data_IF_247853158888
#
_entry.id   IF_247853158888
#
_cell.length_a   1.000
_cell.length_b   1.000
_cell.length_c   1.000
_cell.angle_alpha   90.00
_cell.angle_beta   90.00
_cell.angle_gamma   90.00
#
_symmetry.space_group_name_H-M   'P 1'
#
loop_
_entity.id
_entity.type
_entity.pdbx_description
1 polymer ?
#
# COMPACT_ATOMS: atom_id res chain seq x y z
N UNK A 1 -73.03 -23.62 19.52
CA UNK A 1 -72.42 -23.38 20.94
C UNK A 1 -71.27 -24.67 20.68
N UNK A 2 -70.28 -23.98 21.09
CA UNK A 2 -68.89 -24.48 20.99
C UNK A 2 -68.10 -24.95 19.68
N UNK A 3 -67.13 -23.67 19.07
CA UNK A 3 -65.85 -24.03 19.23
C UNK A 3 -64.99 -24.77 18.63
N UNK A 4 -64.18 -25.27 18.31
CA UNK A 4 -62.57 -25.76 17.63
C UNK A 4 -62.67 -27.37 17.20
N UNK A 5 -62.17 -27.57 16.39
CA UNK A 5 -60.30 -27.37 15.46
C UNK A 5 -59.98 -28.16 14.70
N UNK A 6 -59.39 -27.80 13.47
CA UNK A 6 -58.36 -27.04 13.08
C UNK A 6 -56.92 -26.55 12.66
N UNK A 7 -55.90 -25.91 12.45
CA UNK A 7 -55.17 -25.53 10.94
C UNK A 7 -55.42 -26.14 9.84
N UNK A 8 -55.26 -25.29 8.47
CA UNK A 8 -55.54 -25.71 7.33
C UNK A 8 -53.75 -24.46 6.55
N UNK A 9 -53.03 -25.98 5.95
CA UNK A 9 -51.89 -25.77 5.73
C UNK A 9 -51.91 -24.53 4.99
N UNK A 10 -51.42 -22.79 4.76
CA UNK A 10 -50.38 -22.41 4.01
C UNK A 10 -49.40 -22.54 3.63
N UNK A 11 -49.51 -22.51 1.87
CA UNK A 11 -48.05 -23.03 1.71
C UNK A 11 -46.93 -21.85 1.93
N UNK A 12 -45.46 -22.00 2.40
CA UNK A 12 -44.73 -20.80 2.63
C UNK A 12 -43.94 -21.35 1.14
N UNK A 13 -44.22 -19.77 0.61
CA UNK A 13 -43.34 -20.15 -0.53
C UNK A 13 -41.50 -19.39 -0.11
N UNK A 14 -40.45 -20.12 0.21
CA UNK A 14 -39.18 -20.04 0.59
C UNK A 14 -38.59 -19.44 -0.99
N UNK A 15 -38.18 -18.77 -0.96
CA UNK A 15 -36.87 -18.11 -2.14
C UNK A 15 -36.11 -18.34 -1.39
N UNK A 16 -35.53 -19.30 -2.19
CA UNK A 16 -34.17 -19.88 -1.90
C UNK A 16 -33.76 -18.50 -3.27
N UNK A 17 -32.87 -17.82 -2.81
CA UNK A 17 -32.13 -17.12 -3.44
C UNK A 17 -30.75 -17.55 -3.21
N UNK A 18 -30.48 -18.66 -3.66
CA UNK A 18 -28.75 -19.49 -3.75
C UNK A 18 -28.46 -18.41 -4.54
N UNK A 19 -27.83 -17.19 -3.29
CA UNK A 19 -26.49 -16.44 -4.00
C UNK A 19 -25.29 -17.14 -4.28
N UNK A 20 -24.80 -17.29 -5.52
CA UNK A 20 -23.72 -18.07 -5.93
C UNK A 20 -22.78 -16.83 -5.40
N UNK A 21 -22.47 -17.52 -4.28
CA UNK A 21 -20.91 -16.65 -3.84
C UNK A 21 -20.03 -17.52 -4.90
N UNK A 22 -19.63 -17.34 -6.10
CA UNK A 22 -18.40 -17.53 -6.93
C UNK A 22 -17.30 -17.24 -6.31
N UNK A 23 -15.82 -18.04 -5.67
CA UNK A 23 -15.41 -17.55 -5.24
C UNK A 23 -14.26 -16.98 -6.82
N UNK A 24 -13.40 -15.11 -5.57
CA UNK A 24 -13.31 -14.94 -6.68
C UNK A 24 -11.62 -15.70 -7.94
N UNK A 25 -11.80 -17.14 -7.15
CA UNK A 25 -10.51 -18.01 -7.81
C UNK A 25 -11.36 -18.83 -9.29
N UNK A 26 -12.49 -19.06 -9.21
CA UNK A 26 -13.49 -19.47 -10.25
C UNK A 26 -13.52 -18.76 -11.96
N UNK A 27 -12.86 -17.45 -11.67
CA UNK A 27 -13.10 -16.83 -12.87
C UNK A 27 -11.56 -16.94 -13.45
N UNK A 28 -10.50 -17.53 -12.86
CA UNK A 28 -9.26 -17.42 -13.34
C UNK A 28 -8.68 -18.70 -13.90
N UNK A 29 -9.22 -19.27 -14.99
CA UNK A 29 -8.99 -20.08 -15.87
C UNK A 29 -8.65 -19.72 -17.42
N UNK A 30 -8.88 -18.90 -18.05
CA UNK A 30 -8.67 -17.81 -19.28
C UNK A 30 -7.90 -16.54 -19.05
N UNK A 31 -6.34 -16.62 -20.15
CA UNK A 31 -6.04 -14.93 -20.22
C UNK A 31 -6.37 -14.39 -20.90
N UNK A 32 -5.70 -13.32 -20.90
CA UNK A 32 -6.40 -11.46 -21.93
C UNK A 32 -6.14 -12.51 -23.17
N UNK A 33 -5.32 -12.80 -23.57
CA UNK A 33 -5.03 -13.38 -25.15
C UNK A 33 -6.68 -13.63 -25.45
N UNK A 34 -6.81 -13.53 -27.28
CA UNK A 34 -7.87 -13.96 -27.29
C UNK A 34 -9.43 -12.78 -26.80
N UNK A 35 -8.92 -12.28 -25.54
CA UNK A 35 -10.07 -11.09 -25.31
C UNK A 35 -9.28 -9.67 -25.29
N UNK A 36 -8.28 -9.44 -25.79
CA UNK A 36 -7.22 -8.45 -25.98
C UNK A 36 -8.57 -7.68 -27.43
N UNK A 37 -8.32 -6.32 -27.36
CA UNK A 37 -9.21 -5.33 -28.24
C UNK A 37 -7.92 -4.60 -28.80
N UNK A 38 -7.43 -4.71 -29.86
CA UNK A 38 -6.51 -4.28 -31.04
C UNK A 38 -7.27 -3.29 -31.92
N UNK A 39 -8.15 -2.85 -31.87
CA UNK A 39 -9.17 -2.10 -32.57
C UNK A 39 -8.45 -0.50 -33.03
N UNK A 40 -7.80 -0.37 -31.87
CA UNK A 40 -7.34 1.17 -31.51
C UNK A 40 -5.99 1.54 -31.93
N UNK A 41 -5.32 0.27 -32.21
CA UNK A 41 -4.18 0.28 -32.91
C UNK A 41 -4.38 0.24 -34.60
N UNK A 42 -3.21 1.16 -35.19
CA UNK A 42 -2.71 1.91 -36.55
C UNK A 42 -1.15 1.93 -36.56
N UNK A 43 -0.39 1.45 -37.19
CA UNK A 43 1.01 1.26 -37.37
C UNK A 43 1.63 2.50 -37.43
N UNK A 44 1.11 3.11 -38.43
CA UNK A 44 0.90 4.76 -38.80
C UNK A 44 1.57 5.73 -37.76
N UNK A 45 0.16 5.65 -36.61
CA UNK A 45 0.19 6.48 -35.87
C UNK A 45 1.67 6.43 -34.80
N UNK A 46 1.75 7.79 -33.83
CA UNK A 46 2.79 7.62 -32.97
C UNK A 46 2.53 7.63 -31.58
N UNK A 47 0.72 8.34 -31.59
CA UNK A 47 0.35 8.51 -30.09
C UNK A 47 -0.92 7.50 -29.68
N UNK A 48 -1.45 6.68 -29.22
CA UNK A 48 -2.91 5.93 -29.03
C UNK A 48 -3.16 6.33 -27.21
N UNK A 49 -4.32 6.06 -27.31
CA UNK A 49 -5.22 6.67 -25.90
C UNK A 49 -5.99 5.28 -25.20
N UNK A 50 -5.58 4.54 -24.25
CA UNK A 50 -6.44 3.53 -24.01
C UNK A 50 -7.45 4.17 -22.54
N UNK A 51 -8.54 3.31 -22.38
CA UNK A 51 -9.39 3.59 -21.33
C UNK A 51 -9.85 2.26 -21.03
N UNK A 52 -9.31 1.39 -21.53
CA UNK A 52 -9.88 -0.01 -20.63
C UNK A 52 -9.27 -1.19 -20.97
N UNK A 53 -9.26 -2.31 -19.85
CA UNK A 53 -8.35 -3.52 -19.90
C UNK A 53 -8.49 -4.28 -21.03
N UNK A 54 -9.13 -4.47 -21.78
CA UNK A 54 -9.04 -4.78 -23.35
C UNK A 54 -8.12 -4.19 -23.75
N UNK A 55 -7.92 -3.61 -24.16
CA UNK A 55 -6.85 -2.75 -25.20
C UNK A 55 -5.40 -2.17 -24.54
N UNK A 56 -5.70 -2.69 -23.09
CA UNK A 56 -4.23 -2.34 -22.31
C UNK A 56 -3.46 -3.57 -22.63
N UNK A 57 -4.59 -5.16 -22.44
CA UNK A 57 -4.43 -6.51 -23.14
C UNK A 57 -4.01 -6.48 -24.89
N UNK A 58 -4.52 -5.73 -25.47
CA UNK A 58 -3.88 -5.56 -26.99
C UNK A 58 -2.83 -5.01 -26.74
N UNK A 59 -2.64 -4.08 -25.98
CA UNK A 59 -0.61 -4.01 -26.35
C UNK A 59 0.10 -4.79 -26.22
N UNK A 60 -0.58 -5.53 -24.66
CA UNK A 60 0.47 -6.96 -24.85
C UNK A 60 0.56 -8.09 -25.65
N UNK A 61 -0.95 -7.98 -26.21
CA UNK A 61 -1.01 -8.84 -27.57
C UNK A 61 -0.43 -8.46 -28.36
N UNK A 62 -0.16 -6.95 -29.19
CA UNK A 62 0.85 -6.85 -30.28
C UNK A 62 2.49 -6.78 -29.83
N UNK A 63 2.37 -6.42 -28.87
CA UNK A 63 4.21 -6.28 -28.16
C UNK A 63 5.00 -8.23 -28.21
N UNK A 64 3.71 -8.37 -27.96
CA UNK A 64 4.17 -9.84 -27.64
C UNK A 64 4.82 -10.69 -28.71
N UNK A 65 3.75 -10.59 -29.69
CA UNK A 65 3.87 -11.09 -31.00
C UNK A 65 4.79 -11.04 -31.60
N UNK A 66 5.16 -9.70 -31.58
CA UNK A 66 6.19 -9.08 -32.21
C UNK A 66 5.94 -7.95 -33.63
N UNK A 67 4.77 -7.70 -33.53
CA UNK A 67 4.18 -7.19 -34.69
C UNK A 67 4.20 -5.57 -34.54
N UNK A 68 4.82 -5.42 -33.30
CA UNK A 68 5.15 -3.84 -33.28
C UNK A 68 5.64 -3.39 -31.97
N UNK A 69 6.86 -2.86 -31.43
CA UNK A 69 8.05 -3.01 -30.06
C UNK A 69 7.44 -1.53 -29.76
N UNK A 70 6.80 -0.35 -30.59
CA UNK A 70 6.44 0.81 -29.80
C UNK A 70 7.17 1.77 -29.81
N UNK A 71 8.59 1.11 -30.64
CA UNK A 71 9.70 2.34 -30.52
C UNK A 71 9.06 4.11 -30.97
N UNK A 72 9.76 5.35 -30.34
CA UNK A 72 9.41 6.52 -30.71
C UNK A 72 7.42 6.39 -30.52
N UNK A 73 6.73 5.64 -30.15
CA UNK A 73 5.29 5.64 -29.88
C UNK A 73 4.94 6.03 -28.47
N UNK A 74 3.94 6.72 -28.75
CA UNK A 74 3.41 6.71 -27.17
C UNK A 74 1.87 6.49 -26.88
N UNK A 75 1.93 5.68 -25.87
CA UNK A 75 0.82 5.48 -25.17
C UNK A 75 0.31 5.82 -23.87
N UNK A 76 -0.91 6.66 -23.53
CA UNK A 76 -1.39 7.43 -22.56
C UNK A 76 -2.21 6.44 -21.87
N UNK A 77 -2.71 6.80 -21.08
CA UNK A 77 -3.85 6.09 -20.54
C UNK A 77 -4.94 7.42 -20.26
N UNK A 78 -6.45 6.76 -19.83
CA UNK A 78 -6.70 7.77 -19.76
C UNK A 78 -8.08 7.72 -18.65
N UNK A 79 -7.72 6.52 -17.98
CA UNK A 79 -8.47 5.86 -16.51
C UNK A 79 -7.74 5.05 -16.12
N UNK A 80 -8.32 5.02 -14.89
CA UNK A 80 -8.03 3.47 -14.03
C UNK A 80 -8.17 2.39 -14.42
N UNK A 81 -7.64 1.78 -14.57
CA UNK A 81 -7.54 0.11 -15.36
C UNK A 81 -7.45 -1.24 -14.41
N UNK A 82 -8.76 -1.59 -14.69
CA UNK A 82 -9.33 -2.86 -13.72
C UNK A 82 -9.08 -3.88 -14.65
N UNK A 83 -8.21 -4.58 -14.30
CA UNK A 83 -7.61 -6.15 -15.33
C UNK A 83 -8.30 -7.13 -14.75
N UNK A 84 -8.62 -7.34 -13.22
CA UNK A 84 -9.32 -8.27 -12.11
C UNK A 84 -10.06 -9.42 -13.03
N UNK A 85 -10.41 -9.46 -14.13
CA UNK A 85 -11.55 -10.16 -15.04
C UNK A 85 -10.74 -11.54 -15.88
N UNK A 86 -9.43 -11.26 -16.04
CA UNK A 86 -8.29 -12.64 -16.42
C UNK A 86 -6.95 -12.45 -15.59
N UNK A 87 -6.13 -13.41 -16.04
CA UNK A 87 -4.94 -13.43 -15.67
C UNK A 87 -3.96 -12.55 -16.57
N UNK A 88 -2.90 -11.60 -16.24
CA UNK A 88 -2.47 -10.52 -16.62
C UNK A 88 -1.39 -11.98 -17.70
N UNK A 89 -1.13 -10.87 -18.84
CA UNK A 89 -0.01 -11.18 -19.75
C UNK A 89 0.89 -10.14 -19.48
N UNK A 90 1.91 -10.00 -18.60
CA UNK A 90 2.64 -9.14 -18.86
C UNK A 90 3.33 -8.33 -20.43
N UNK A 91 3.36 -7.31 -20.57
CA UNK A 91 3.87 -6.32 -21.71
C UNK A 91 4.95 -6.60 -22.05
N UNK A 92 5.67 -7.25 -23.31
CA UNK A 92 6.82 -7.10 -23.22
C UNK A 92 7.85 -8.78 -23.22
N UNK A 93 8.41 -9.33 -24.04
CA UNK A 93 9.14 -10.77 -23.73
C UNK A 93 10.53 -10.07 -23.67
N UNK A 94 11.20 -11.45 -23.30
CA UNK A 94 12.74 -11.22 -23.93
C UNK A 94 13.32 -11.13 -25.20
N UNK A 95 12.57 -11.66 -26.14
CA UNK A 95 12.61 -11.33 -27.14
C UNK A 95 12.43 -10.46 -28.37
N UNK A 96 10.90 -9.54 -27.40
CA UNK A 96 9.96 -8.61 -28.15
C UNK A 96 9.60 -7.37 -26.74
N UNK A 97 10.91 -6.86 -26.29
CA UNK A 97 10.50 -5.56 -25.27
C UNK A 97 9.59 -4.92 -25.67
N UNK A 98 8.83 -4.40 -24.94
CA UNK A 98 8.35 -2.89 -25.12
C UNK A 98 9.33 -1.40 -25.08
N UNK A 99 9.46 -1.07 -26.32
CA UNK A 99 10.60 0.05 -26.43
C UNK A 99 9.66 1.65 -26.67
N UNK A 100 8.04 1.62 -26.39
CA UNK A 100 7.50 2.94 -26.67
C UNK A 100 7.49 3.48 -24.73
N UNK A 101 6.95 4.62 -25.09
CA UNK A 101 6.24 5.16 -23.98
C UNK A 101 5.19 4.64 -23.73
N UNK A 102 5.57 4.46 -22.30
CA UNK A 102 3.40 4.55 -21.67
C UNK A 102 3.57 5.49 -20.33
N UNK A 103 2.85 6.24 -20.79
CA UNK A 103 2.65 7.37 -19.80
C UNK A 103 1.28 6.98 -18.97
N UNK A 104 1.13 6.83 -17.95
CA UNK A 104 0.17 6.72 -17.10
C UNK A 104 -0.88 7.67 -16.77
N UNK A 105 -0.11 9.04 -17.11
CA UNK A 105 -1.05 10.49 -16.64
C UNK A 105 -1.90 10.70 -15.59
N UNK A 106 -1.20 10.11 -14.95
CA UNK A 106 -1.46 9.60 -12.68
C UNK A 106 -2.95 8.94 -12.63
N UNK A 107 -3.04 7.84 -14.01
CA UNK A 107 -3.79 6.86 -13.66
C UNK A 107 -3.16 5.29 -12.63
N UNK A 108 -3.74 4.28 -12.65
CA UNK A 108 -3.40 3.05 -11.68
C UNK A 108 -3.77 2.22 -12.66
N UNK A 109 -3.08 0.86 -11.72
CA UNK A 109 -3.56 -0.78 -12.89
C UNK A 109 -4.12 -1.10 -11.25
N UNK A 110 -5.12 -1.89 -11.73
CA UNK A 110 -5.61 -2.67 -10.29
C UNK A 110 -5.99 -4.06 -10.85
N UNK A 111 -5.58 -4.94 -9.89
CA UNK A 111 -6.50 -6.50 -9.39
C UNK A 111 -5.60 -7.37 -10.08
N UNK A 112 -4.42 -6.80 -10.86
CA UNK A 112 -3.43 -7.91 -11.42
C UNK A 112 -3.26 -9.19 -10.84
N UNK A 113 -3.75 -10.09 -11.12
CA UNK A 113 -3.39 -11.93 -11.17
C UNK A 113 -2.13 -12.13 -12.37
N UNK A 114 -1.57 -13.27 -11.68
CA UNK A 114 -0.58 -14.03 -12.41
C UNK A 114 -0.65 -15.47 -12.60
N UNK A 115 -0.60 -16.40 -13.14
CA UNK A 115 -0.32 -17.22 -13.53
C UNK A 115 1.23 -17.62 -12.52
N UNK A 116 1.38 -18.45 -12.28
CA UNK A 116 2.73 -18.66 -11.43
C UNK A 116 3.84 -19.07 -12.00
N UNK A 117 3.89 -19.31 -13.84
CA UNK A 117 4.57 -19.54 -14.44
C UNK A 117 5.47 -18.78 -14.92
N UNK A 118 5.01 -17.26 -15.50
CA UNK A 118 5.73 -16.30 -15.83
C UNK A 118 7.10 -16.01 -15.48
N UNK A 119 8.09 -15.95 -16.37
CA UNK A 119 9.79 -15.85 -16.13
C UNK A 119 9.76 -14.27 -15.52
N UNK A 120 9.24 -13.64 -16.25
CA UNK A 120 9.39 -12.00 -16.22
C UNK A 120 7.80 -11.70 -15.72
N UNK A 121 7.87 -10.80 -14.67
CA UNK A 121 6.49 -10.62 -14.16
C UNK A 121 6.05 -9.29 -13.55
N UNK A 122 5.41 -8.74 -13.70
CA UNK A 122 4.59 -7.25 -13.33
C UNK A 122 3.65 -6.66 -14.16
N UNK A 123 3.37 -5.44 -14.83
CA UNK A 123 2.77 -4.94 -15.41
C UNK A 123 3.49 -4.90 -16.99
N UNK A 124 4.55 -4.94 -17.35
CA UNK A 124 5.74 -5.45 -18.40
C UNK A 124 6.70 -7.02 -18.01
N UNK A 125 6.41 -7.72 -18.75
CA UNK A 125 7.76 -8.78 -18.68
C UNK A 125 8.78 -7.88 -19.05
N UNK A 126 8.99 -7.27 -20.15
CA UNK A 126 10.65 -6.72 -20.26
C UNK A 126 10.44 -5.21 -20.91
N UNK A 127 10.67 -4.19 -19.98
CA UNK A 127 10.69 -2.79 -20.44
C UNK A 127 12.16 -2.57 -21.49
N UNK A 128 12.23 -2.22 -22.63
CA UNK A 128 13.66 -2.34 -23.43
C UNK A 128 14.61 -0.94 -23.32
N UNK A 129 15.02 -0.58 -23.95
CA UNK A 129 16.19 -0.29 -23.63
C UNK A 129 15.74 1.65 -23.97
N UNK A 130 15.05 1.70 -25.20
CA UNK A 130 14.31 2.62 -25.73
C UNK A 130 12.85 3.32 -24.93
N UNK A 131 12.56 2.36 -24.00
CA UNK A 131 11.33 3.14 -23.15
C UNK A 131 10.82 3.88 -22.36
N UNK A 132 10.38 4.53 -22.13
CA UNK A 132 9.54 5.53 -20.89
C UNK A 132 8.54 5.09 -20.19
N UNK A 133 8.77 4.42 -18.85
CA UNK A 133 7.09 4.46 -18.56
C UNK A 133 7.17 5.26 -17.27
N UNK A 134 6.09 6.04 -17.21
CA UNK A 134 5.93 7.10 -16.13
C UNK A 134 4.69 7.01 -16.02
N UNK A 135 3.86 8.34 -14.81
CA UNK A 135 2.93 8.99 -13.76
C UNK A 135 2.54 7.78 -13.60
N UNK A 136 2.74 6.42 -13.14
CA UNK A 136 1.69 5.20 -13.21
C UNK A 136 1.76 4.68 -11.68
N UNK A 137 0.69 4.48 -11.61
CA UNK A 137 0.45 3.83 -10.02
C UNK A 137 -0.13 2.14 -9.93
N UNK A 138 0.60 1.13 -9.31
CA UNK A 138 0.61 -0.27 -9.32
C UNK A 138 0.02 -0.07 -8.22
N UNK A 139 -1.63 -0.29 -7.56
CA UNK A 139 -2.31 -0.49 -6.53
C UNK A 139 -1.94 -1.67 -5.91
N UNK A 140 -2.92 -1.76 -4.27
CA UNK A 140 -2.31 -2.67 -3.60
C UNK A 140 -3.07 -4.12 -3.32
N UNK A 141 -4.26 -4.20 -4.31
CA UNK A 141 -5.39 -5.15 -4.18
C UNK A 141 -4.24 -6.27 -5.31
N UNK A 142 -3.66 -5.79 -6.21
CA UNK A 142 -2.51 -6.48 -7.39
C UNK A 142 -1.88 -7.58 -6.53
N UNK A 143 -1.65 -8.86 -7.00
CA UNK A 143 -0.69 -9.94 -6.58
C UNK A 143 -0.05 -10.35 -7.16
N UNK A 144 1.46 -10.02 -7.47
CA UNK A 144 2.13 -9.80 -8.82
C UNK A 144 3.08 -11.04 -8.16
N UNK A 145 3.01 -12.16 -9.29
CA UNK A 145 4.08 -13.46 -8.93
C UNK A 145 4.87 -14.03 -10.34
N UNK A 146 5.75 -14.57 -10.11
CA UNK A 146 6.58 -15.25 -11.16
C UNK A 146 7.75 -16.41 -10.89
N UNK A 147 8.55 -16.48 -11.84
CA UNK A 147 9.33 -17.71 -10.99
C UNK A 147 10.60 -16.85 -11.33
N UNK A 148 11.21 -16.39 -12.09
CA UNK A 148 12.34 -15.89 -11.77
C UNK A 148 12.62 -14.58 -11.42
N UNK A 149 12.38 -13.29 -12.30
CA UNK A 149 12.34 -12.01 -11.81
C UNK A 149 11.14 -10.97 -11.86
N UNK A 150 10.40 -10.58 -10.92
CA UNK A 150 9.34 -10.21 -10.14
C UNK A 150 9.25 -8.70 -10.06
N UNK A 151 8.38 -7.71 -10.35
CA UNK A 151 8.66 -6.74 -9.81
C UNK A 151 6.71 -5.67 -10.09
N UNK A 152 6.49 -4.80 -9.47
CA UNK A 152 5.45 -3.93 -9.15
C UNK A 152 5.04 -3.93 -10.88
N UNK A 153 6.31 -3.19 -11.45
CA UNK A 153 6.07 -2.49 -13.04
C UNK A 153 6.37 -3.17 -13.79
N UNK A 154 7.98 -4.17 -13.57
CA UNK A 154 8.44 -5.00 -14.82
C UNK A 154 9.46 -5.83 -14.27
N UNK A 155 8.98 -7.12 -14.84
CA UNK A 155 9.95 -8.37 -14.61
C UNK A 155 11.41 -7.87 -14.36
N UNK A 156 12.01 -7.63 -15.81
CA UNK A 156 12.89 -6.80 -16.35
C UNK A 156 12.92 -5.03 -16.78
N UNK A 157 14.30 -4.65 -16.24
CA UNK A 157 13.88 -3.33 -17.03
C UNK A 157 15.46 -3.03 -17.81
N UNK A 158 15.31 -2.34 -18.99
CA UNK A 158 16.68 -1.82 -19.56
C UNK A 158 16.32 -0.24 -20.30
N UNK A 159 15.48 0.12 -19.98
CA UNK A 159 14.51 1.58 -20.04
C UNK A 159 14.59 2.36 -18.45
N UNK A 160 14.04 3.54 -18.70
CA UNK A 160 13.58 4.47 -17.78
C UNK A 160 11.99 4.07 -17.02
N UNK A 161 12.10 4.06 -15.85
CA UNK A 161 10.44 4.26 -15.16
C UNK A 161 10.87 5.23 -14.43
N UNK A 162 10.13 6.72 -14.55
CA UNK A 162 9.83 7.25 -13.39
C UNK A 162 8.46 7.77 -13.14
N UNK A 163 8.77 8.59 -11.98
CA UNK A 163 7.37 8.92 -11.10
C UNK A 163 6.02 7.88 -11.00
N UNK A 164 6.84 6.85 -10.69
CA UNK A 164 6.09 5.54 -10.75
C UNK A 164 5.99 4.94 -8.87
N UNK A 165 4.78 3.83 -8.88
CA UNK A 165 4.78 3.10 -7.84
C UNK A 165 4.23 1.85 -7.69
N UNK A 166 4.56 1.20 -6.39
CA UNK A 166 3.52 -0.13 -6.05
C UNK A 166 3.70 -0.05 -4.94
N UNK A 167 2.15 -0.55 -4.79
CA UNK A 167 1.57 -1.00 -3.48
C UNK A 167 1.07 -2.31 -3.60
N UNK A 168 0.81 -3.05 -4.38
CA UNK A 168 0.92 -4.49 -4.90
C UNK A 168 1.97 -5.10 -4.54
N UNK A 169 1.28 -6.49 -3.48
CA UNK A 169 2.02 -7.44 -3.42
C UNK A 169 3.13 -8.23 -4.02
N UNK A 170 4.42 -8.25 -4.11
CA UNK A 170 4.95 -9.10 -4.98
C UNK A 170 5.39 -10.13 -4.01
N UNK A 171 5.41 -11.13 -4.64
CA UNK A 171 5.53 -12.78 -3.97
C UNK A 171 6.89 -13.79 -4.94
N UNK A 172 7.56 -14.10 -4.32
CA UNK A 172 8.17 -15.56 -5.42
C UNK A 172 9.44 -15.07 -6.16
N UNK A 173 9.46 -15.82 -7.62
CA UNK A 173 10.77 -15.33 -8.25
C UNK A 173 11.90 -16.05 -7.39
N UNK A 174 13.23 -15.27 -8.22
CA UNK A 174 14.49 -15.98 -8.05
C UNK A 174 14.70 -14.08 -7.29
N UNK A 175 14.16 -13.31 -7.80
CA UNK A 175 14.86 -11.68 -7.84
C UNK A 175 13.86 -10.90 -7.79
N UNK A 176 12.93 -10.31 -6.71
CA UNK A 176 12.15 -9.94 -6.67
C UNK A 176 12.15 -8.17 -6.15
N UNK A 177 11.63 -7.46 -6.40
CA UNK A 177 11.75 -5.69 -6.03
C UNK A 177 9.89 -5.06 -6.42
N UNK A 178 9.98 -4.57 -5.27
CA UNK A 178 8.36 -3.57 -5.66
C UNK A 178 8.78 -2.79 -6.63
N UNK A 179 9.71 -2.29 -7.43
CA UNK A 179 9.36 -1.76 -8.59
C UNK A 179 9.78 -2.54 -9.95
N UNK A 180 10.86 -3.30 -9.66
CA UNK A 180 11.23 -4.01 -10.76
C UNK A 180 12.21 -5.53 -10.23
N UNK A 181 12.17 -6.79 -10.72
CA UNK A 181 12.64 -7.97 -10.10
C UNK A 181 14.19 -7.75 -10.90
N UNK A 182 14.58 -7.19 -11.94
CA UNK A 182 16.01 -7.12 -12.66
C UNK A 182 15.84 -5.57 -13.55
N UNK A 183 17.11 -4.69 -12.43
CA UNK A 183 17.21 -3.11 -13.47
C UNK A 183 18.62 -3.67 -13.91
N UNK A 184 18.72 -3.62 -15.12
CA UNK A 184 20.16 -3.79 -16.22
C UNK A 184 20.93 -2.61 -16.16
N UNK A 185 22.10 -2.48 -16.45
CA UNK A 185 23.00 -1.48 -16.85
C UNK A 185 22.70 -0.43 -17.93
N UNK A 186 21.98 -0.51 -18.65
CA UNK A 186 20.85 0.61 -19.16
C UNK A 186 19.91 1.14 -18.38
N UNK A 187 19.41 0.48 -17.42
CA UNK A 187 17.91 0.54 -16.33
C UNK A 187 17.99 2.25 -15.93
N UNK A 188 17.30 2.96 -15.78
CA UNK A 188 16.80 3.84 -15.13
C UNK A 188 15.81 4.02 -14.12
N UNK A 189 15.74 3.67 -12.57
CA UNK A 189 14.93 4.11 -12.38
C UNK A 189 14.75 5.46 -11.01
N UNK A 190 13.89 6.66 -11.53
CA UNK A 190 13.85 7.79 -10.57
C UNK A 190 12.75 8.20 -10.11
N UNK A 191 12.69 8.67 -8.92
CA UNK A 191 11.39 9.17 -8.00
C UNK A 191 10.24 8.49 -8.20
N UNK A 192 10.84 7.07 -7.69
CA UNK A 192 9.76 5.91 -7.93
C UNK A 192 9.72 5.68 -5.87
N UNK A 193 8.69 4.93 -5.72
CA UNK A 193 8.56 4.53 -4.61
C UNK A 193 7.61 2.98 -4.56
N UNK A 194 8.05 2.43 -2.86
CA UNK A 194 7.18 1.49 -2.90
C UNK A 194 6.68 1.24 -1.53
N UNK A 195 5.35 0.91 -1.05
CA UNK A 195 4.56 0.10 -0.10
C UNK A 195 4.30 -1.16 -0.23
N UNK A 196 4.10 -1.95 -1.58
CA UNK A 196 3.81 -2.86 -1.14
C UNK A 196 4.87 -3.94 -0.79
N UNK A 197 4.47 -5.26 0.34
CA UNK A 197 4.82 -6.22 0.72
C UNK A 197 5.79 -6.87 -0.37
N UNK A 198 7.22 -7.38 0.00
CA UNK A 198 7.92 -7.98 -0.66
C UNK A 198 8.20 -9.38 -0.40
N UNK A 199 7.82 -10.48 -0.72
CA UNK A 199 7.98 -12.13 -0.04
C UNK A 199 8.69 -12.85 -0.94
N UNK A 200 8.76 -14.35 -0.40
CA UNK A 200 9.24 -15.87 -1.10
C UNK A 200 9.92 -15.39 -2.17
N UNK A 201 10.96 -14.29 -2.13
CA UNK A 201 11.97 -14.20 -3.27
C UNK A 201 13.39 -15.23 -2.59
N UNK A 202 13.87 -16.34 -3.52
CA UNK A 202 14.86 -16.73 -3.67
C UNK A 202 15.86 -16.63 -3.32
N UNK A 203 16.50 -15.85 -3.99
CA UNK A 203 17.74 -15.54 -4.48
C UNK A 203 18.08 -14.27 -3.89
N UNK A 204 17.15 -13.05 -4.36
CA UNK A 204 17.17 -11.85 -3.67
C UNK A 204 15.81 -11.05 -3.68
N UNK A 205 15.35 -9.54 -2.38
CA UNK A 205 14.56 -9.21 -2.48
C UNK A 205 15.10 -7.91 -1.90
N UNK A 206 14.46 -6.79 -3.08
CA UNK A 206 14.65 -5.29 -2.65
C UNK A 206 13.18 -4.72 -2.56
N UNK A 207 13.17 -3.68 -1.75
CA UNK A 207 12.26 -2.28 -1.51
C UNK A 207 12.11 -1.97 -2.99
N UNK A 208 13.21 -1.29 -3.99
CA UNK A 208 13.00 -0.74 -4.88
C UNK A 208 13.01 -2.01 -5.93
N UNK A 209 14.25 -2.87 -6.48
CA UNK A 209 15.03 -3.70 -7.16
C UNK A 209 15.59 -5.15 -6.55
N UNK A 210 15.41 -6.19 -7.18
CA UNK A 210 16.10 -7.40 -6.94
C UNK A 210 17.47 -7.72 -6.70
N UNK A 211 17.33 -7.43 -8.23
CA UNK A 211 19.09 -6.82 -8.35
C UNK A 211 19.27 -5.90 -9.39
N UNK A 212 20.08 -4.78 -9.23
CA UNK A 212 20.59 -3.91 -9.76
C UNK A 212 21.56 -3.29 -10.36
N UNK A 213 22.03 -3.42 -11.57
CA UNK A 213 22.86 -3.19 -12.14
C UNK A 213 22.77 -1.57 -13.18
N UNK A 214 22.23 -0.77 -12.99
CA UNK A 214 21.79 0.60 -13.80
C UNK A 214 21.80 1.31 -12.25
N UNK A 215 20.89 2.62 -12.81
CA UNK A 215 20.70 3.81 -11.87
C UNK A 215 19.58 3.63 -11.17
N UNK A 216 19.57 4.10 -10.36
CA UNK A 216 18.40 3.86 -9.37
C UNK A 216 18.70 5.19 -8.42
N UNK A 217 17.61 6.23 -8.27
CA UNK A 217 18.31 7.81 -8.18
C UNK A 217 16.51 8.11 -7.59
N UNK A 218 16.59 9.18 -6.35
CA UNK A 218 14.91 9.53 -5.61
C UNK A 218 14.37 8.43 -4.98
N UNK A 219 14.60 7.53 -5.29
CA UNK A 219 13.56 6.65 -4.70
C UNK A 219 13.53 6.32 -3.30
N UNK A 220 12.14 6.26 -2.76
CA UNK A 220 12.28 5.04 -1.46
C UNK A 220 10.95 4.14 -1.16
N UNK A 221 11.43 3.00 -0.03
CA UNK A 221 10.56 1.98 0.50
C UNK A 221 9.73 2.19 1.37
N UNK A 222 8.87 1.77 1.76
CA UNK A 222 8.05 1.74 3.11
C UNK A 222 7.54 0.25 3.31
N UNK A 223 7.69 -0.82 2.30
CA UNK A 223 6.86 -1.70 2.38
C UNK A 223 7.69 -2.73 2.90
N UNK A 224 7.24 -3.65 3.60
CA UNK A 224 8.20 -4.46 4.18
C UNK A 224 8.89 -5.67 3.15
N UNK A 225 9.91 -5.94 3.21
CA UNK A 225 11.22 -7.06 2.54
C UNK A 225 11.59 -7.78 3.00
N UNK A 226 10.92 -8.97 2.31
CA UNK A 226 11.55 -10.63 3.23
C UNK A 226 11.80 -11.37 1.93
N UNK A 227 12.70 -12.50 2.15
CA UNK A 227 13.27 -13.66 1.28
C UNK A 227 14.06 -14.77 1.60
N UNK A 228 15.10 -15.15 1.08
CA UNK A 228 15.64 -16.24 1.58
C UNK A 228 17.17 -15.88 1.55
N UNK A 229 17.39 -14.81 0.68
CA UNK A 229 19.41 -14.46 1.19
C UNK A 229 19.66 -13.10 0.64
N UNK A 230 19.40 -12.57 0.07
CA UNK A 230 20.14 -10.93 -0.17
C UNK A 230 18.83 -10.30 -0.20
N UNK A 231 18.63 -9.87 1.01
CA UNK A 231 17.40 -8.86 1.28
C UNK A 231 17.78 -7.59 1.90
N UNK A 232 17.48 -6.65 0.77
CA UNK A 232 17.75 -5.11 1.31
C UNK A 232 16.31 -4.12 1.09
N UNK A 233 16.16 -3.31 2.16
CA UNK A 233 15.66 -2.15 1.99
C UNK A 233 15.54 -1.56 0.49
N UNK A 234 16.35 -1.20 -0.28
CA UNK A 234 15.93 -0.83 -1.46
C UNK A 234 16.52 -1.65 -2.67
N UNK A 235 17.27 -2.59 -2.37
CA UNK A 235 18.17 -3.54 -3.20
C UNK A 235 18.43 -4.58 -2.61
N UNK A 236 17.87 -5.82 -3.47
CA UNK A 236 18.62 -7.16 -2.89
C UNK A 236 20.00 -7.42 -3.22
N UNK A 237 20.33 -7.57 -4.59
CA UNK A 237 21.58 -7.60 -5.23
C UNK A 237 22.22 -6.23 -5.90
N UNK A 238 23.22 -5.69 -5.72
CA UNK A 238 23.76 -4.43 -6.54
C UNK A 238 25.04 -4.59 -7.16
N UNK A 239 25.29 -4.60 -7.97
CA UNK A 239 26.81 -4.59 -8.78
C UNK A 239 27.39 -3.50 -8.51
N UNK A 240 28.73 -3.57 -8.31
CA UNK A 240 29.88 -2.58 -8.30
C UNK A 240 29.69 -1.44 -9.21
N UNK A 241 29.32 -1.53 -10.17
CA UNK A 241 29.12 -0.09 -11.66
C UNK A 241 27.52 0.17 -11.28
N UNK A 242 26.92 -0.04 -10.48
CA UNK A 242 25.59 0.47 -10.39
C UNK A 242 25.34 1.34 -9.63
N UNK A 243 24.70 2.74 -9.84
CA UNK A 243 24.85 3.77 -9.47
C UNK A 243 23.06 3.64 -8.36
N UNK A 244 23.47 4.15 -7.43
CA UNK A 244 22.26 3.98 -6.08
C UNK A 244 22.63 5.59 -5.18
N UNK A 245 21.48 6.52 -5.90
CA UNK A 245 21.43 7.77 -5.00
C UNK A 245 20.64 8.36 -4.61
N UNK A 246 20.50 8.67 -3.05
CA UNK A 246 19.01 9.69 -2.64
C UNK A 246 17.79 8.46 -2.07
N UNK A 247 18.68 7.18 -1.24
CA UNK A 247 17.67 6.87 -2.04
C UNK A 247 17.25 6.15 -0.01
N UNK A 248 15.68 6.28 0.13
CA UNK A 248 15.16 5.97 1.47
C UNK A 248 14.18 5.05 2.01
N UNK A 249 14.56 4.28 3.14
CA UNK A 249 13.68 3.44 3.52
C UNK A 249 13.37 3.45 4.75
N UNK A 250 12.10 3.14 5.23
CA UNK A 250 11.70 3.01 6.73
C UNK A 250 12.48 2.36 7.24
N UNK A 251 12.88 2.72 8.43
CA UNK A 251 14.16 1.86 9.15
C UNK A 251 13.12 0.66 9.51
N UNK A 252 13.67 -0.71 9.62
CA UNK A 252 13.21 -1.86 10.48
C UNK A 252 14.72 -2.40 10.67
N UNK A 253 14.74 -3.19 11.88
CA UNK A 253 15.46 -4.04 12.47
C UNK A 253 16.66 -4.75 11.75
N UNK A 254 17.81 -4.90 11.55
CA UNK A 254 18.52 -5.80 10.97
C UNK A 254 18.71 -6.28 9.62
N UNK A 255 18.31 -5.27 8.64
CA UNK A 255 17.82 -4.88 7.46
C UNK A 255 18.64 -3.57 6.36
N UNK A 256 19.69 -3.77 5.78
CA UNK A 256 20.32 -2.80 4.99
C UNK A 256 19.53 -2.05 3.51
N UNK A 257 20.34 -1.02 3.75
CA UNK A 257 19.48 -0.69 2.29
C UNK A 257 19.67 -1.22 1.15
N UNK A 258 20.85 -2.36 1.18
CA UNK A 258 21.22 -3.13 0.08
C UNK A 258 21.67 -4.29 0.72
N UNK A 259 21.03 -5.94 0.47
CA UNK A 259 21.67 -7.06 0.89
C UNK A 259 23.14 -7.17 0.63
N UNK A 260 23.15 -7.66 -0.38
CA UNK A 260 24.34 -7.44 -1.11
C UNK A 260 25.11 -6.42 -1.55
N UNK A 261 26.17 -5.85 -2.14
CA UNK A 261 26.88 -5.17 -2.14
C UNK A 261 27.06 -4.10 -1.36
N UNK A 262 27.48 -2.76 -2.27
CA UNK A 262 27.47 -1.38 -1.42
C UNK A 262 26.39 -0.59 -1.22
N UNK A 263 26.21 -0.32 0.28
CA UNK A 263 24.68 0.41 0.92
C UNK A 263 24.68 1.57 0.89
N UNK A 264 25.92 2.08 0.04
CA UNK A 264 26.48 3.86 -0.46
C UNK A 264 25.37 4.44 -1.08
N UNK A 265 24.79 5.40 -0.97
CA UNK A 265 23.61 6.30 -1.45
C UNK A 265 22.21 5.96 -0.90
N UNK A 266 22.20 5.04 0.28
CA UNK A 266 20.89 4.61 0.33
C UNK A 266 21.14 5.31 2.20
N UNK A 267 19.78 5.17 2.68
CA UNK A 267 19.54 6.07 4.12
C UNK A 267 18.52 5.18 4.86
N UNK A 268 18.67 4.96 5.91
CA UNK A 268 17.52 4.54 6.97
C UNK A 268 16.62 5.97 7.22
N UNK A 269 15.54 5.69 7.84
CA UNK A 269 14.63 6.74 8.17
C UNK A 269 13.76 6.07 9.05
N UNK A 270 13.06 7.63 10.00
CA UNK A 270 12.38 7.28 11.09
C UNK A 270 11.30 7.12 10.40
N UNK A 271 9.45 6.76 10.54
CA UNK A 271 8.68 6.96 10.28
C UNK A 271 7.76 8.38 9.78
N UNK A 272 8.35 9.15 11.02
CA UNK A 272 7.84 10.80 11.75
C UNK A 272 8.78 11.30 10.67
N UNK A 273 10.65 10.99 10.41
CA UNK A 273 11.00 11.64 9.44
C UNK A 273 11.02 11.63 8.10
N UNK A 274 10.15 10.31 7.41
CA UNK A 274 9.73 10.28 5.64
C UNK A 274 8.45 10.97 5.62
N UNK A 275 7.69 11.42 7.10
CA UNK A 275 6.73 11.81 6.86
C UNK A 275 6.90 13.17 7.01
N UNK A 276 7.89 14.04 7.49
CA UNK A 276 7.96 15.51 7.50
C UNK A 276 8.40 16.22 6.19
N UNK A 277 7.69 17.07 6.17
CA UNK A 277 8.12 18.69 4.92
C UNK A 277 9.39 18.55 4.75
N UNK A 278 10.85 18.24 5.60
CA UNK A 278 12.17 18.07 5.31
C UNK A 278 12.07 17.30 4.32
N UNK A 279 11.31 16.20 4.41
CA UNK A 279 11.97 14.83 3.73
C UNK A 279 11.57 15.42 2.25
N UNK A 280 10.77 16.02 1.99
CA UNK A 280 9.89 16.53 0.50
C UNK A 280 11.49 17.61 0.00
N UNK A 281 12.00 18.20 1.05
CA UNK A 281 13.12 18.55 0.58
C UNK A 281 14.55 18.00 0.20
N UNK A 282 14.67 16.85 0.75
CA UNK A 282 15.65 15.47 0.53
C UNK A 282 15.44 15.22 -0.70
N UNK A 283 13.94 14.37 -0.77
CA UNK A 283 13.80 13.66 -2.42
C UNK A 283 13.69 14.62 -3.65
N UNK A 284 13.65 16.05 -3.70
CA UNK A 284 13.51 16.99 -4.78
C UNK A 284 12.55 16.65 -5.42
N UNK A 285 12.33 17.13 -6.77
CA UNK A 285 11.81 16.80 -8.08
C UNK A 285 10.45 16.81 -7.89
N UNK A 286 9.68 16.15 -8.22
CA UNK A 286 7.86 16.42 -8.09
C UNK A 286 7.22 15.54 -6.76
N UNK A 287 7.52 15.25 -5.76
CA UNK A 287 7.11 14.78 -4.45
C UNK A 287 6.55 16.39 -3.61
N UNK A 288 5.16 15.82 -2.79
CA UNK A 288 4.90 16.84 -2.05
C UNK A 288 4.43 15.78 -0.69
N UNK A 289 4.00 16.56 0.21
CA UNK A 289 3.57 15.84 1.19
C UNK A 289 1.91 15.22 0.84
N UNK A 290 1.90 14.55 1.41
CA UNK A 290 0.70 13.91 1.03
C UNK A 290 -0.84 14.21 2.41
N UNK A 291 -1.21 15.36 1.65
CA UNK A 291 -2.38 16.32 2.84
C UNK A 291 -3.67 15.38 2.91
N UNK A 292 -4.10 14.41 2.17
CA UNK A 292 -5.45 13.69 2.08
C UNK A 292 -4.73 12.16 2.32
N UNK A 293 -3.99 11.60 3.33
CA UNK A 293 -3.50 10.38 3.71
C UNK A 293 -3.76 9.31 2.70
N UNK A 294 -3.20 9.61 1.23
CA UNK A 294 -3.55 8.73 0.26
C UNK A 294 -2.02 7.03 0.29
N UNK A 295 -1.42 7.58 0.88
CA UNK A 295 -0.21 6.82 1.28
C UNK A 295 0.03 7.16 2.65
N UNK A 296 -0.75 7.29 3.84
CA UNK A 296 -0.70 7.13 5.46
C UNK A 296 0.47 8.15 5.59
N UNK A 297 0.40 9.56 4.84
CA UNK A 297 1.07 10.46 5.05
C UNK A 297 2.68 10.41 4.98
N UNK A 298 2.88 9.40 4.06
CA UNK A 298 4.67 9.15 3.28
C UNK A 298 3.94 9.94 2.05
N UNK A 299 5.21 10.70 1.54
CA UNK A 299 5.52 11.47 0.21
C UNK A 299 4.05 11.03 -0.70
N UNK A 300 3.86 11.74 -1.69
CA UNK A 300 3.32 11.48 -3.26
C UNK A 300 3.49 12.16 -3.72
N UNK A 301 3.53 11.99 -5.14
CA UNK A 301 3.54 12.41 -6.36
C UNK A 301 2.60 13.52 -6.59
N UNK A 302 3.03 14.78 -7.06
CA UNK A 302 2.17 15.90 -7.59
C UNK A 302 0.72 15.61 -8.48
N UNK A 303 0.89 14.35 -8.84
CA UNK A 303 -0.42 13.61 -10.25
C UNK A 303 -1.23 13.10 -8.86
N UNK A 304 -0.79 12.31 -8.11
CA UNK A 304 -2.04 11.62 -6.61
C UNK A 304 -2.91 12.43 -6.25
N UNK A 305 -2.63 14.00 -6.18
CA UNK A 305 -3.50 14.89 -5.40
C UNK A 305 -4.84 15.16 -6.73
N UNK A 306 -4.28 14.87 -8.05
CA UNK A 306 -5.62 15.29 -8.91
C UNK A 306 -6.12 14.23 -9.32
N UNK A 307 -5.26 12.71 -8.98
CA UNK A 307 -6.18 11.52 -9.17
C UNK A 307 -6.19 10.70 -8.21
N UNK A 308 -6.85 10.92 -7.01
CA UNK A 308 -6.96 9.85 -5.25
C UNK A 308 -6.91 8.43 -5.83
N UNK A 309 -5.55 7.51 -5.13
CA UNK A 309 -5.36 6.25 -5.69
C UNK A 309 -6.68 5.42 -4.85
N UNK A 310 -7.19 4.18 -6.01
CA UNK A 310 -8.48 3.75 -5.53
C UNK A 310 -8.21 2.85 -3.99
N UNK A 311 -7.51 3.43 -3.21
CA UNK A 311 -7.36 2.46 -1.52
C UNK A 311 -9.05 2.61 -1.25
N UNK A 312 -9.57 1.58 -0.74
CA UNK A 312 -10.41 1.82 0.84
C UNK A 312 -10.56 2.31 1.67
N UNK A 313 -11.47 2.87 1.81
CA UNK A 313 -11.91 4.09 3.45
C UNK A 313 -12.46 3.70 4.29
N UNK A 314 -11.56 3.57 5.22
CA UNK A 314 -11.69 3.02 6.87
C UNK A 314 -11.88 4.16 7.58
N UNK A 315 -13.15 4.44 8.01
CA UNK A 315 -13.85 6.12 8.69
C UNK A 315 -13.32 5.68 9.74
N UNK A 316 -12.34 6.24 10.50
CA UNK A 316 -12.32 6.02 11.93
C UNK A 316 -12.18 6.83 12.65
N UNK A 317 -13.32 7.26 13.69
CA UNK A 317 -13.78 8.22 14.98
C UNK A 317 -13.63 7.98 15.68
N UNK A 318 -13.51 8.39 17.22
CA UNK A 318 -13.57 8.67 18.47
C UNK A 318 -15.03 8.82 18.90
N UNK A 319 -15.94 8.31 19.42
CA UNK A 319 -17.12 8.30 19.88
C UNK A 319 -17.34 9.82 20.42
N UNK A 320 -18.54 10.45 20.30
CA UNK A 320 -18.76 11.97 21.14
C UNK A 320 -17.12 12.34 21.06
N UNK A 321 -16.10 12.23 20.64
CA UNK A 321 -14.80 12.86 20.41
C UNK A 321 -14.34 12.94 21.71
N UNK A 322 -14.54 12.01 22.55
CA UNK A 322 -13.95 12.23 24.16
C UNK A 322 -13.09 10.63 25.17
N UNK A 323 -12.38 10.95 25.44
CA UNK A 323 -11.91 9.82 26.79
C UNK A 323 -10.60 9.13 25.72
N UNK A 324 -10.75 9.56 24.96
CA UNK A 324 -9.14 8.88 24.25
C UNK A 324 -9.23 9.03 22.68
N UNK A 325 -7.87 8.62 21.89
CA UNK A 325 -7.94 8.43 21.07
C UNK A 325 -7.85 7.51 19.99
N UNK A 326 -8.17 7.61 18.73
CA UNK A 326 -7.43 6.63 17.78
C UNK A 326 -6.68 6.65 16.62
N UNK A 327 -5.87 5.85 16.32
CA UNK A 327 -4.78 6.43 15.21
C UNK A 327 -4.60 5.12 14.12
N UNK A 328 -4.65 5.36 12.66
CA UNK A 328 -4.82 6.46 12.25
C UNK A 328 -6.35 6.97 12.96
N UNK A 329 -6.79 8.28 12.02
CA UNK A 329 -8.25 8.41 12.81
C UNK A 329 -8.53 9.51 11.41
N UNK A 330 -9.84 9.56 11.23
CA UNK A 330 -10.39 10.65 9.92
C UNK A 330 -10.97 9.22 8.85
N UNK A 331 -10.89 9.80 7.23
CA UNK A 331 -10.92 9.14 6.16
C UNK A 331 -9.56 8.20 6.23
N UNK A 332 -9.23 7.01 6.26
CA UNK A 332 -7.76 6.46 6.41
C UNK A 332 -7.97 5.70 4.89
N UNK A 333 -7.27 6.03 3.93
CA UNK A 333 -6.94 5.47 2.87
C UNK A 333 -5.89 4.15 3.08
N UNK A 334 -7.05 2.83 2.89
CA UNK A 334 -6.04 1.81 3.07
C UNK A 334 -6.04 0.41 2.33
N UNK A 335 -5.26 0.17 2.01
CA UNK A 335 -4.72 -0.86 1.07
C UNK A 335 -5.05 -2.28 1.26
N UNK A 336 -4.95 -3.42 2.13
CA UNK A 336 -4.67 -4.38 2.39
C UNK A 336 -5.48 -4.74 4.26
N UNK A 337 -4.43 -4.28 4.70
CA UNK A 337 -4.17 -4.27 6.58
C UNK A 337 -3.92 -2.61 6.68
N UNK A 338 -4.36 -2.33 7.91
CA UNK A 338 -4.34 -1.66 8.76
C UNK A 338 -4.73 -1.81 9.87
N UNK A 339 -3.59 -1.04 10.86
CA UNK A 339 -4.07 -1.29 12.54
C UNK A 339 -4.61 0.01 13.18
N UNK A 340 -5.36 0.25 13.59
CA UNK A 340 -5.94 1.31 14.80
C UNK A 340 -5.59 0.77 15.93
N UNK A 341 -4.73 1.58 16.54
CA UNK A 341 -4.60 2.17 17.77
C UNK A 341 -5.21 2.90 19.01
N UNK A 342 -5.90 2.13 19.90
CA UNK A 342 -6.44 2.95 20.73
C UNK A 342 -5.87 3.38 22.27
N UNK A 343 -5.75 4.73 22.56
CA UNK A 343 -5.12 5.11 23.48
C UNK A 343 -6.08 6.20 24.26
N UNK A 344 -6.59 5.59 25.46
CA UNK A 344 -7.97 6.53 26.53
C UNK A 344 -6.84 7.07 26.64
N UNK A 345 -7.58 8.40 27.34
CA UNK A 345 -7.36 9.22 27.91
C UNK A 345 -7.07 8.77 29.48
N UNK A 346 -6.59 9.62 30.67
CA UNK A 346 -6.14 9.09 31.94
C UNK A 346 -7.59 8.44 32.51
N UNK A 347 -7.79 7.76 33.18
CA UNK A 347 -8.87 7.45 34.11
C UNK A 347 -10.35 6.90 33.07
N UNK A 348 -9.83 7.09 31.81
CA UNK A 348 -10.40 5.69 30.70
C UNK A 348 -10.41 4.57 30.76
N UNK A 349 -11.15 3.96 29.79
CA UNK A 349 -10.81 2.51 29.05
C UNK A 349 -11.52 2.26 27.92
N UNK A 350 -11.20 1.77 26.96
CA UNK A 350 -11.61 1.49 25.91
C UNK A 350 -13.82 0.51 26.18
N UNK A 351 -14.27 0.97 26.23
CA UNK A 351 -16.09 0.53 26.33
C UNK A 351 -16.39 -0.72 25.27
N UNK A 352 -15.91 0.14 24.08
CA UNK A 352 -16.30 -1.27 23.18
C UNK A 352 -15.99 -0.48 21.68
N UNK A 353 -15.43 -1.13 21.00
CA UNK A 353 -14.92 -0.82 19.17
C UNK A 353 -16.39 -1.26 18.38
N UNK A 354 -16.74 -0.60 17.49
CA UNK A 354 -17.33 -0.50 16.52
C UNK A 354 -17.07 -0.68 15.40
N UNK A 355 -17.25 -2.19 14.81
CA UNK A 355 -16.42 -2.05 13.07
C UNK A 355 -17.71 -2.80 12.24
N UNK A 356 -18.04 -1.66 10.87
CA UNK A 356 -19.04 -1.47 10.27
C UNK A 356 -20.43 -1.76 11.04
N UNK A 357 -20.30 -0.82 11.62
CA UNK A 357 -22.16 -0.81 12.36
C UNK A 357 -22.19 -2.01 13.31
N UNK A 358 -21.36 -3.11 13.54
CA UNK A 358 -21.30 -4.02 14.21
C UNK A 358 -20.74 -3.75 15.87
N UNK A 359 -21.33 -4.17 16.73
CA UNK A 359 -20.25 -3.76 17.96
C UNK A 359 -19.71 -4.67 18.52
N UNK A 360 -18.85 -4.88 19.31
CA UNK A 360 -18.07 -5.52 20.56
C UNK A 360 -17.31 -5.95 20.71
N UNK A 361 -16.15 -5.50 20.18
CA UNK A 361 -14.95 -6.41 20.59
C UNK A 361 -14.74 -4.80 22.19
N UNK A 362 -14.09 -5.73 22.99
CA UNK A 362 -13.89 -4.93 24.50
C UNK A 362 -12.47 -5.19 24.71
N UNK A 363 -12.15 -4.84 25.59
CA UNK A 363 -10.52 -4.78 26.42
C UNK A 363 -9.30 -4.78 25.39
N UNK A 364 -9.82 -4.07 24.01
CA UNK A 364 -7.97 -4.33 23.05
C UNK A 364 -7.84 -2.58 23.17
N UNK A 365 -6.19 -2.71 22.56
CA UNK A 365 -5.74 -1.54 22.46
C UNK A 365 -5.59 -1.29 21.23
N UNK A 366 -5.75 -2.34 20.05
CA UNK A 366 -5.75 -2.54 18.75
C UNK A 366 -7.00 -3.02 18.28
N UNK A 367 -7.07 -2.56 16.70
CA UNK A 367 -8.09 -3.53 15.70
C UNK A 367 -7.62 -3.56 14.74
N UNK A 368 -6.85 -4.63 14.27
CA UNK A 368 -6.25 -4.51 12.43
C UNK A 368 -7.39 -5.32 11.54
N UNK A 369 -8.10 -4.29 10.97
CA UNK A 369 -8.35 -5.08 9.49
C UNK A 369 -7.43 -5.90 8.69
N UNK A 370 -7.56 -6.85 8.31
CA UNK A 370 -7.04 -7.16 7.02
C UNK A 370 -7.72 -8.23 5.81
N UNK A 371 -7.45 -8.46 4.97
CA UNK A 371 -7.77 -9.33 3.26
C UNK A 371 -8.56 -7.97 2.82
N UNK A 372 -8.95 -6.42 3.00
CA UNK A 372 -9.63 -5.44 3.12
C UNK A 372 -9.73 -5.32 1.39
N UNK A 373 -11.42 -5.51 1.54
CA UNK A 373 -11.92 -5.60 0.12
C UNK A 373 -12.94 -4.57 -0.33
N UNK A 374 -13.07 -4.01 1.18
CA UNK A 374 -14.24 -2.63 0.66
C UNK A 374 -14.16 -1.38 1.53
N UNK A 375 -14.87 -0.50 1.37
CA UNK A 375 -14.92 0.58 2.44
C UNK A 375 -14.81 0.18 3.86
N UNK A 376 -14.61 0.67 4.95
CA UNK A 376 -14.74 0.41 6.15
C UNK A 376 -15.06 1.08 7.24
N UNK A 377 -15.89 0.82 8.31
CA UNK A 377 -16.22 2.05 9.81
C UNK A 377 -15.34 1.21 10.68
N UNK A 378 -14.77 2.02 11.99
CA UNK A 378 -14.64 1.75 12.88
C UNK A 378 -14.47 2.70 14.06
N UNK A 379 -15.14 2.89 15.00
CA UNK A 379 -15.99 3.90 16.16
C UNK A 379 -15.33 3.33 17.86
N UNK A 380 -14.38 3.88 18.33
CA UNK A 380 -14.07 3.62 19.47
C UNK A 380 -15.13 4.63 20.18
N UNK A 381 -15.88 3.74 21.29
CA UNK A 381 -16.22 4.68 22.79
C UNK A 381 -15.42 3.98 23.80
N UNK A 382 -14.51 5.31 24.44
CA UNK A 382 -13.89 5.06 25.90
C UNK A 382 -15.53 5.43 26.93
N UNK A 383 -15.14 4.69 27.93
CA UNK A 383 -15.62 4.77 29.61
C UNK A 383 -14.73 5.58 30.32
N UNK A 384 -15.62 6.30 31.13
CA UNK A 384 -14.57 6.43 32.36
C UNK A 384 -14.66 4.90 33.48
N UNK A 385 -13.57 4.84 33.71
CA UNK A 385 -13.16 3.57 35.28
C UNK A 385 -13.79 3.87 36.48
N UNK A 386 -13.96 3.13 37.43
CA UNK A 386 -14.96 3.36 38.71
C UNK A 386 -14.00 4.19 38.78
N UNK A 387 -14.50 5.26 39.26
CA UNK A 387 -13.63 6.67 39.78
C UNK A 387 -14.19 6.92 41.25
N UNK A 388 -13.23 6.43 42.02
CA UNK A 388 -13.13 7.40 43.37
C UNK A 388 -13.12 9.12 43.30
N UNK A 389 -13.09 9.75 43.83
CA UNK A 389 -12.64 11.21 44.61
C UNK A 389 -12.13 11.42 45.92
N UNK A 390 -10.62 11.80 45.48
CA UNK A 390 -10.02 12.23 46.93
C UNK A 390 -10.12 13.88 46.94
N UNK A 391 -10.43 14.61 47.85
CA UNK A 391 -10.11 15.82 48.18
C UNK A 391 -8.46 15.81 48.96
N UNK A 392 -7.58 16.66 47.58
CA UNK A 392 -6.33 17.45 48.20
C UNK A 392 -6.38 18.48 48.73
N UNK A 393 -6.02 18.85 49.92
CA UNK A 393 -5.37 20.18 50.63
C UNK A 393 -4.07 20.31 50.45
N UNK A 394 -3.55 20.86 49.88
CA UNK A 394 -1.97 21.74 49.65
C UNK A 394 -2.05 22.68 50.63
N UNK A 395 -1.16 22.41 52.06
CA UNK A 395 -0.98 23.49 52.56
C UNK A 395 0.37 24.09 52.06
N UNK A 396 1.05 25.64 53.22
CA UNK A 396 2.16 26.39 52.29
C UNK A 396 2.84 25.47 52.67
N UNK A 397 4.19 25.76 51.79
CA UNK A 397 5.48 24.80 52.31
C UNK A 397 5.64 23.95 51.04
N UNK A 398 4.79 24.06 50.15
CA UNK A 398 5.25 22.96 48.49
C UNK A 398 4.00 22.74 47.64
N UNK A 399 4.27 21.73 46.46
CA UNK A 399 2.55 21.49 45.69
C UNK A 399 3.09 20.03 45.57
N UNK A 400 1.65 19.90 44.98
CA UNK A 400 1.42 18.59 45.06
C UNK A 400 0.96 18.33 43.54
N UNK A 401 1.73 17.66 42.62
CA UNK A 401 1.80 17.38 41.33
C UNK A 401 0.93 15.94 41.06
N UNK A 402 -0.24 15.74 40.46
CA UNK A 402 -0.82 14.53 39.69
C UNK A 402 -0.69 14.69 38.34
N UNK A 403 -0.47 13.69 38.09
CA UNK A 403 -0.71 13.30 36.20
C UNK A 403 -0.06 14.61 35.30
N UNK A 404 1.09 15.17 35.90
CA UNK A 404 1.71 16.54 34.96
C UNK A 404 0.89 17.45 35.34
N UNK A 405 -0.16 17.42 36.06
CA UNK A 405 -1.24 18.87 36.70
C UNK A 405 -0.82 19.65 38.00
N UNK A 406 -0.53 20.36 38.04
CA UNK A 406 -0.39 21.03 39.74
C UNK A 406 -2.04 21.34 39.68
N UNK A 407 -1.71 20.41 41.69
CA UNK A 407 -3.57 20.62 42.49
C UNK A 407 -3.15 22.31 42.94
N UNK A 408 -4.10 22.24 42.72
CA UNK A 408 -4.65 23.65 43.70
C UNK A 408 -4.55 23.49 45.06
N UNK A 409 -4.81 24.96 45.84
CA UNK A 409 -4.68 24.58 47.20
C UNK A 409 -5.54 23.82 47.99
N UNK A 410 -6.90 23.98 46.64
CA UNK A 410 -7.76 23.15 47.39
C UNK A 410 -8.61 22.85 45.90
N UNK A 411 -8.45 21.16 45.66
CA UNK A 411 -9.07 20.62 44.60
C UNK A 411 -9.50 18.96 44.66
N UNK A 412 -10.61 18.44 43.93
CA UNK A 412 -11.08 17.64 43.90
C UNK A 412 -10.64 16.67 42.49
N UNK A 413 -9.72 15.73 43.14
CA UNK A 413 -8.90 15.03 41.65
C UNK A 413 -9.41 13.53 41.91
N UNK A 414 -10.01 13.65 40.91
CA UNK A 414 -10.67 11.94 40.32
C UNK A 414 -9.21 11.14 40.39
N UNK A 415 -9.56 10.01 41.21
CA UNK A 415 -8.31 9.21 41.02
C UNK A 415 -9.25 7.77 40.77
N UNK A 416 -8.42 6.78 39.98
CA UNK A 416 -8.23 5.83 39.13
C UNK A 416 -7.76 4.68 39.72
N UNK A 417 -7.64 3.25 39.14
CA UNK A 417 -6.78 2.14 39.68
C UNK A 417 -5.05 2.44 40.57
N UNK A 418 -4.49 3.33 39.70
CA UNK A 418 -3.41 3.52 39.84
C UNK A 418 -2.97 5.04 39.68
N UNK A 419 -3.47 6.14 40.77
CA UNK A 419 -2.88 7.67 40.25
C UNK A 419 -2.07 7.67 41.36
N UNK A 420 -0.82 8.58 40.74
CA UNK A 420 0.53 8.81 41.57
C UNK A 420 0.51 10.08 41.66
N UNK A 421 0.58 10.78 43.14
CA UNK A 421 0.75 12.17 43.67
C UNK A 421 2.24 11.88 44.04
N UNK A 422 3.01 13.20 43.12
CA UNK A 422 4.07 13.56 43.34
C UNK A 422 4.40 14.75 44.62
N UNK A 423 4.65 14.84 45.89
CA UNK A 423 4.76 15.78 46.67
C UNK A 423 5.92 16.51 46.33
N UNK A 424 6.15 17.76 46.18
CA UNK A 424 7.22 18.47 45.92
C UNK A 424 7.87 20.09 46.93
N UNK A 425 8.46 19.64 47.77
CA UNK A 425 8.53 20.41 49.07
C UNK A 425 9.16 22.15 48.24
N UNK A 426 8.66 23.57 48.70
CA UNK A 426 9.79 24.51 48.52
C UNK A 426 10.90 24.48 49.18
N UNK A 427 11.92 24.84 48.52
CA UNK A 427 13.51 25.36 48.90
C UNK A 427 13.56 25.52 50.26
#
# INVERSE_FOLDING_TARGET
MLFNKNFNKKSIFILFFLSLFISNKDLLSTPWSGNADESWYNSVRTHFVLDSASQLAGLADIVNRGDDDFEGKIIELRNDIDIAKRNWIPIGTDSNPFQGVLDGTGHFIMNMRFDSTNAFSGLFGVVGNSAFICNLGITCNNIISGTDYVGGIAGKNEGTISLCFNAGKVSGGQKSGGIVGYNSGHGGINQCYNTGKIENATIASGGIAGDNRGMIDNCYNIGNVSGSSDIGCIVGQRSSAALLENCHYLEVTSISGVGNGSSTGTTAQTSTALKSNGFINVLQGSWQVDPNNFNSGYPVFLWQTRNPNPNYIINATVKNNAGGTITPSGNVFVCLEETFVFTPDECYTVKYVIVDENTVIKDITNYTFSDISGNHSIEVEFETLANDSIFVEVSKGGKVVTNNKNIADIDTVIICDSTTFTIIPDE
#
